data_IF_575095089662
#
_entry.id   IF_575095089662
#
_cell.length_a   1.000
_cell.length_b   1.000
_cell.length_c   1.000
_cell.angle_alpha   90.00
_cell.angle_beta   90.00
_cell.angle_gamma   90.00
#
_symmetry.space_group_name_H-M   'P 1'
#
loop_
_entity.id
_entity.type
_entity.pdbx_description
1 polymer ?
#
# COMPACT_ATOMS: atom_id res chain seq x y z
N UNK A 1 38.96 -29.09 -8.79
CA UNK A 1 38.70 -27.79 -9.51
C UNK A 1 37.12 -27.95 -10.20
N UNK A 2 37.19 -29.24 -10.13
CA UNK A 2 35.45 -29.92 -11.14
C UNK A 2 34.24 -29.23 -10.08
N UNK A 3 34.42 -28.94 -8.87
CA UNK A 3 33.03 -28.54 -8.05
C UNK A 3 32.94 -27.24 -8.40
N UNK A 4 33.48 -26.31 -8.72
CA UNK A 4 33.22 -24.70 -8.58
C UNK A 4 32.84 -24.34 -10.42
N UNK A 5 32.59 -25.17 -11.39
CA UNK A 5 32.59 -25.19 -12.68
C UNK A 5 30.97 -25.74 -12.87
N UNK A 6 31.06 -26.46 -11.81
CA UNK A 6 29.22 -27.13 -12.28
C UNK A 6 28.52 -25.92 -11.48
N UNK A 7 28.85 -25.56 -10.34
CA UNK A 7 28.02 -24.53 -9.88
C UNK A 7 27.69 -23.06 -10.46
N UNK A 8 28.80 -22.82 -11.17
CA UNK A 8 29.18 -21.93 -12.44
C UNK A 8 27.67 -22.13 -13.07
N UNK A 9 27.59 -23.45 -14.00
CA UNK A 9 26.88 -23.34 -15.03
C UNK A 9 25.62 -23.62 -14.19
N UNK A 10 25.12 -24.50 -13.35
CA UNK A 10 23.97 -23.95 -12.10
C UNK A 10 23.59 -22.82 -12.41
N UNK A 11 24.10 -21.90 -12.24
CA UNK A 11 23.58 -21.03 -11.74
C UNK A 11 23.37 -20.14 -12.85
N UNK A 12 24.42 -19.79 -13.88
CA UNK A 12 24.20 -19.51 -15.09
C UNK A 12 22.39 -19.87 -15.66
N UNK A 13 22.14 -21.26 -15.89
CA UNK A 13 21.54 -21.84 -16.63
C UNK A 13 19.96 -21.45 -15.43
N UNK A 14 19.95 -21.03 -14.22
CA UNK A 14 18.64 -20.93 -13.50
C UNK A 14 18.38 -19.43 -13.57
N UNK A 15 19.63 -17.92 -13.90
CA UNK A 15 19.23 -17.10 -14.62
C UNK A 15 18.63 -16.82 -16.37
N UNK A 16 19.04 -17.99 -16.97
CA UNK A 16 18.78 -17.79 -18.18
C UNK A 16 17.22 -18.37 -18.10
N UNK A 17 17.07 -19.32 -17.87
CA UNK A 17 15.58 -19.53 -17.48
C UNK A 17 14.95 -18.24 -16.41
N UNK A 18 15.04 -17.31 -15.86
CA UNK A 18 14.28 -16.67 -14.74
C UNK A 18 14.21 -15.52 -15.83
N UNK A 19 15.09 -15.19 -16.64
CA UNK A 19 15.16 -14.27 -17.41
C UNK A 19 14.48 -14.28 -18.48
N UNK A 20 14.34 -15.52 -19.16
CA UNK A 20 13.70 -16.08 -20.57
C UNK A 20 11.98 -16.30 -20.17
N UNK A 21 11.76 -16.17 -18.75
CA UNK A 21 10.58 -16.38 -18.05
C UNK A 21 9.77 -14.87 -18.12
N UNK A 22 10.54 -14.25 -17.69
CA UNK A 22 10.14 -12.32 -17.38
C UNK A 22 9.90 -11.41 -19.07
N UNK A 23 11.05 -12.11 -20.08
CA UNK A 23 11.02 -11.87 -21.08
C UNK A 23 9.54 -12.18 -21.80
N UNK A 24 8.82 -13.40 -22.06
CA UNK A 24 7.80 -13.76 -22.22
C UNK A 24 6.34 -13.67 -21.56
N UNK A 25 6.69 -12.88 -20.53
CA UNK A 25 5.56 -11.59 -19.63
C UNK A 25 5.38 -10.45 -19.71
N UNK A 26 6.39 -10.11 -20.57
CA UNK A 26 6.67 -8.45 -20.65
C UNK A 26 6.21 -7.78 -22.28
N UNK A 27 4.99 -8.49 -22.96
CA UNK A 27 4.23 -7.76 -23.32
C UNK A 27 3.04 -5.86 -22.36
N UNK A 28 3.64 -4.85 -22.60
CA UNK A 28 3.16 -3.71 -22.23
C UNK A 28 1.42 -4.26 -22.64
N UNK A 29 1.14 -4.45 -21.11
CA UNK A 29 -0.66 -4.27 -20.91
C UNK A 29 -0.76 -3.07 -21.38
N UNK A 30 -1.45 -2.82 -22.74
CA UNK A 30 -2.15 -1.75 -23.48
C UNK A 30 -2.87 -0.91 -21.86
N UNK A 31 -3.32 -0.02 -21.81
CA UNK A 31 -4.01 1.00 -20.45
C UNK A 31 -5.76 0.40 -20.77
N UNK A 32 -5.87 0.15 -22.09
CA UNK A 32 -7.51 -0.31 -22.73
C UNK A 32 -7.39 -2.60 -21.90
N UNK A 33 -6.78 -3.20 -22.36
CA UNK A 33 -6.11 -4.05 -21.65
C UNK A 33 -6.24 -4.35 -20.09
N UNK A 34 -5.55 -3.62 -19.39
CA UNK A 34 -5.47 -3.30 -17.75
C UNK A 34 -7.15 -2.58 -17.54
N UNK A 35 -8.02 -1.74 -18.40
CA UNK A 35 -9.15 -1.62 -17.92
C UNK A 35 -10.11 -2.32 -18.30
N UNK A 36 -10.06 -3.04 -18.90
CA UNK A 36 -11.01 -4.45 -19.83
C UNK A 36 -10.37 -5.60 -18.49
N UNK A 37 -9.60 -5.46 -18.10
CA UNK A 37 -9.11 -6.70 -16.98
C UNK A 37 -9.98 -6.43 -15.87
N UNK A 38 -9.91 -4.93 -15.58
CA UNK A 38 -10.50 -4.09 -14.45
C UNK A 38 -12.00 -4.50 -14.22
N UNK A 39 -12.92 -3.82 -15.48
CA UNK A 39 -13.84 -4.47 -15.96
C UNK A 39 -14.35 -6.08 -15.75
N UNK A 40 -13.80 -6.55 -16.32
CA UNK A 40 -14.13 -7.99 -16.54
C UNK A 40 -14.20 -8.51 -14.84
N UNK A 41 -12.89 -7.99 -14.26
CA UNK A 41 -12.97 -8.37 -12.60
C UNK A 41 -13.51 -8.00 -11.75
N UNK A 42 -14.32 -6.44 -12.08
CA UNK A 42 -15.38 -6.02 -11.35
C UNK A 42 -16.71 -6.72 -11.47
N UNK A 43 -17.23 -6.96 -13.01
CA UNK A 43 -18.12 -7.96 -13.48
C UNK A 43 -18.08 -8.84 -12.58
N UNK A 44 -17.35 -10.02 -12.32
CA UNK A 44 -17.32 -11.37 -11.81
C UNK A 44 -17.42 -11.54 -10.11
N UNK A 45 -17.25 -9.78 -9.75
CA UNK A 45 -17.74 -9.97 -8.05
C UNK A 45 -19.01 -9.30 -7.75
N UNK A 46 -19.73 -10.11 -6.86
CA UNK A 46 -21.14 -9.97 -6.32
C UNK A 46 -20.52 -8.23 -5.81
N UNK A 47 -21.48 -7.60 -6.00
CA UNK A 47 -21.65 -6.22 -5.56
C UNK A 47 -21.38 -6.11 -4.40
N UNK A 48 -21.15 -5.75 -3.16
CA UNK A 48 -20.85 -5.83 -2.04
C UNK A 48 -20.08 -6.94 -1.04
N UNK A 49 -19.53 -7.62 -0.95
CA UNK A 49 -19.01 -8.65 -0.77
C UNK A 49 -17.33 -9.04 -0.63
N UNK A 50 -16.91 -7.80 -1.00
CA UNK A 50 -15.05 -7.75 -0.44
C UNK A 50 -14.53 -7.65 1.16
N UNK A 51 -14.79 -8.22 1.79
CA UNK A 51 -14.21 -8.13 2.74
C UNK A 51 -12.37 -8.27 2.89
N UNK A 52 -11.81 -8.01 2.72
CA UNK A 52 -10.22 -8.62 2.61
C UNK A 52 -9.58 -8.13 4.21
N UNK A 53 -10.27 -7.62 4.85
CA UNK A 53 -10.00 -7.50 6.24
C UNK A 53 -11.06 -7.45 7.53
N UNK A 54 -11.16 -7.75 8.83
CA UNK A 54 -12.14 -7.58 9.41
C UNK A 54 -12.27 -5.59 10.05
N UNK A 55 -11.37 -4.97 8.93
CA UNK A 55 -10.96 -3.47 9.34
C UNK A 55 -11.53 -2.87 8.26
N UNK A 56 -12.27 -3.73 7.57
CA UNK A 56 -12.43 -2.71 5.74
C UNK A 56 -13.59 -1.65 5.87
N UNK A 57 -14.23 -2.15 6.91
CA UNK A 57 -15.94 -1.20 6.97
C UNK A 57 -15.37 0.02 8.06
N UNK A 58 -14.27 -0.40 9.11
CA UNK A 58 -13.75 0.98 9.83
C UNK A 58 -13.22 1.66 8.95
N UNK A 59 -12.21 1.21 8.30
CA UNK A 59 -10.98 1.80 7.08
C UNK A 59 -12.00 2.92 6.17
N UNK A 60 -12.89 2.10 5.73
CA UNK A 60 -14.11 2.80 4.55
C UNK A 60 -14.72 3.98 5.18
N UNK A 61 -15.06 3.60 6.40
CA UNK A 61 -15.99 4.89 6.99
C UNK A 61 -15.07 5.92 7.54
N UNK A 62 -13.96 5.92 7.94
CA UNK A 62 -13.28 6.93 8.39
C UNK A 62 -12.30 7.47 7.52
N UNK A 63 -12.00 6.71 6.45
CA UNK A 63 -11.43 7.42 5.41
C UNK A 63 -12.61 8.12 4.34
N UNK A 64 -13.51 8.56 4.17
CA UNK A 64 -14.63 8.51 3.97
C UNK A 64 -15.35 10.01 4.05
N UNK A 65 -15.11 10.21 5.64
CA UNK A 65 -15.38 11.26 6.92
C UNK A 65 -13.88 12.37 6.14
N UNK A 66 -12.99 11.54 6.41
CA UNK A 66 -11.93 12.52 6.06
C UNK A 66 -11.31 12.64 4.45
N UNK A 67 -12.45 12.23 3.45
CA UNK A 67 -12.16 13.12 2.05
C UNK A 67 -11.15 12.19 0.97
N UNK A 68 -10.65 10.78 1.91
CA UNK A 68 -9.74 10.00 0.89
C UNK A 68 -10.25 8.67 0.64
N UNK A 69 -9.52 8.40 -0.46
CA UNK A 69 -10.11 7.36 -0.83
C UNK A 69 -9.80 6.06 0.25
N UNK A 70 -10.64 4.89 0.63
CA UNK A 70 -10.57 3.81 1.27
C UNK A 70 -10.24 2.44 1.00
N UNK A 71 -9.71 2.64 -0.94
CA UNK A 71 -9.01 1.65 -0.85
C UNK A 71 -7.28 1.60 -1.08
N UNK A 72 -7.12 2.92 -1.08
CA UNK A 72 -5.63 3.23 -1.13
C UNK A 72 -5.28 3.04 0.19
N UNK A 73 -6.22 3.47 1.42
CA UNK A 73 -6.07 3.43 2.45
C UNK A 73 -6.09 2.01 3.39
N UNK A 74 -6.98 0.79 2.85
CA UNK A 74 -7.27 -0.25 3.30
C UNK A 74 -5.30 -1.21 2.30
N UNK A 75 -4.89 -0.61 1.12
CA UNK A 75 -3.85 -0.59 0.54
C UNK A 75 -2.52 -0.35 1.30
N UNK A 76 -2.39 0.52 2.36
CA UNK A 76 -1.53 1.04 3.19
C UNK A 76 -1.01 0.41 4.19
N UNK A 77 -2.88 -0.16 4.57
CA UNK A 77 -2.58 -0.70 6.00
C UNK A 77 -1.79 -2.24 5.55
N UNK A 78 -2.36 -2.85 5.10
CA UNK A 78 -2.25 -4.14 4.26
C UNK A 78 -0.89 -3.97 3.94
N UNK A 79 0.42 -3.21 3.22
CA UNK A 79 1.17 -3.15 3.29
C UNK A 79 2.29 -2.87 4.51
N UNK A 80 1.93 -2.07 5.63
CA UNK A 80 2.54 -1.71 7.26
C UNK A 80 2.30 -2.68 7.83
N UNK A 81 1.46 -3.41 7.99
CA UNK A 81 0.63 -4.43 9.36
C UNK A 81 0.02 -5.55 8.50
N UNK A 82 -0.39 -6.22 7.48
CA UNK A 82 -0.95 -6.99 6.73
C UNK A 82 -2.48 -7.46 7.64
N UNK A 83 -3.22 -6.08 8.19
CA UNK A 83 -4.17 -6.05 8.83
C UNK A 83 -4.00 -6.10 10.68
N UNK A 84 -2.85 -6.38 11.05
CA UNK A 84 -2.37 -6.82 12.06
C UNK A 84 -2.18 -5.16 13.14
N UNK A 85 -3.29 -5.44 14.56
CA UNK A 85 -3.50 -4.30 15.38
C UNK A 85 -2.56 -3.92 15.92
N UNK A 86 -1.76 -5.34 16.72
CA UNK A 86 -0.88 -4.86 17.77
C UNK A 86 0.78 -4.60 17.57
N UNK A 87 0.69 -5.00 16.16
CA UNK A 87 2.25 -5.07 15.90
C UNK A 87 2.84 -3.62 16.20
N UNK A 88 4.23 -4.05 16.64
CA UNK A 88 5.25 -2.58 16.72
C UNK A 88 6.32 -2.36 16.16
N UNK A 89 6.47 -2.00 15.42
CA UNK A 89 7.99 -1.97 14.34
C UNK A 89 9.41 -1.67 15.18
N UNK A 90 10.24 -2.33 14.65
CA UNK A 90 11.79 -1.80 15.15
C UNK A 90 11.81 -0.49 15.85
N UNK A 91 11.52 0.49 14.72
CA UNK A 91 11.18 1.46 14.66
C UNK A 91 10.79 2.77 16.09
N UNK A 92 9.47 1.71 15.93
CA UNK A 92 8.68 2.15 17.57
C UNK A 92 7.10 2.18 16.48
N UNK A 93 7.17 2.17 15.55
CA UNK A 93 5.67 2.08 14.55
C UNK A 93 4.84 1.25 15.01
N UNK A 94 3.47 1.45 15.11
CA UNK A 94 2.60 0.83 16.20
C UNK A 94 1.33 0.95 15.06
N UNK A 95 0.48 -0.71 15.08
CA UNK A 95 -0.70 -0.67 14.79
C UNK A 95 -0.79 -0.58 13.16
N UNK A 96 -2.11 -0.44 12.71
CA UNK A 96 -2.89 -1.04 11.80
C UNK A 96 -2.29 -0.29 10.37
N UNK A 97 -1.39 1.23 10.63
CA UNK A 97 -1.17 1.92 9.69
C UNK A 97 0.12 2.26 10.09
N UNK A 98 0.95 1.68 10.99
CA UNK A 98 2.44 1.51 11.66
C UNK A 98 2.48 3.42 11.49
N UNK A 99 1.11 3.74 12.93
CA UNK A 99 2.16 5.10 13.20
C UNK A 99 3.00 5.61 14.19
N UNK A 100 3.84 6.74 13.78
CA UNK A 100 4.55 6.94 14.87
C UNK A 100 4.14 7.63 16.17
N UNK A 101 4.66 7.20 16.91
CA UNK A 101 4.30 8.13 18.31
C UNK A 101 4.74 9.80 18.16
N UNK A 102 5.34 10.20 17.19
CA UNK A 102 5.92 11.46 16.51
C UNK A 102 4.82 12.11 16.05
N UNK A 103 4.08 10.96 15.19
CA UNK A 103 3.05 11.80 14.43
C UNK A 103 1.82 11.98 15.48
N UNK A 104 1.48 10.40 16.23
CA UNK A 104 0.29 10.61 17.03
C UNK A 104 0.11 12.04 18.04
N UNK A 105 1.52 12.68 18.44
CA UNK A 105 1.52 14.04 19.14
C UNK A 105 1.59 15.38 18.54
N UNK A 106 1.25 15.03 17.40
CA UNK A 106 1.52 16.27 16.49
C UNK A 106 -0.51 16.36 16.30
N UNK A 107 -1.55 15.52 16.39
CA UNK A 107 -2.99 15.21 16.61
C UNK A 107 -3.03 15.32 18.30
N UNK A 108 -2.33 15.45 19.11
CA UNK A 108 -2.72 15.43 20.90
C UNK A 108 -3.43 14.16 20.64
N UNK A 109 -2.70 13.26 20.17
CA UNK A 109 -3.19 11.82 20.70
C UNK A 109 -2.15 11.06 21.44
N UNK A 110 -2.52 10.24 22.36
CA UNK A 110 -1.40 9.67 24.13
C UNK A 110 -1.08 8.30 22.54
N UNK A 111 -0.10 8.05 22.97
CA UNK A 111 0.87 6.98 22.89
C UNK A 111 0.46 5.44 22.84
N UNK A 112 -0.39 5.66 24.12
CA UNK A 112 -1.21 4.13 24.73
C UNK A 112 -2.33 4.32 23.53
N UNK A 113 -2.89 5.03 22.98
CA UNK A 113 -4.29 5.18 22.08
C UNK A 113 -3.49 4.23 20.61
N UNK A 114 -2.60 4.78 20.13
CA UNK A 114 -2.40 4.74 18.78
C UNK A 114 -2.29 3.10 18.53
N UNK A 115 -2.45 1.96 18.61
CA UNK A 115 -3.27 0.49 19.02
C UNK A 115 -4.39 0.21 18.59
N UNK A 116 -5.12 1.49 19.32
CA UNK A 116 -6.84 1.56 19.19
C UNK A 116 -6.71 1.38 17.60
N UNK A 117 -7.41 0.89 16.85
CA UNK A 117 -7.61 0.56 15.49
C UNK A 117 -8.68 1.93 14.86
N UNK A 118 -9.56 1.89 15.58
CA UNK A 118 -10.06 3.48 15.07
C UNK A 118 -9.25 5.11 15.24
N UNK A 119 -8.47 4.81 16.05
CA UNK A 119 -7.34 6.31 16.15
C UNK A 119 -6.41 5.68 15.49
N UNK A 120 -5.90 4.59 15.11
CA UNK A 120 -4.87 4.58 14.14
C UNK A 120 -5.46 5.14 12.85
N UNK A 121 -6.00 4.34 12.52
CA UNK A 121 -6.67 4.58 11.19
C UNK A 121 -7.01 6.14 11.09
N UNK A 122 -7.53 6.91 11.91
CA UNK A 122 -7.90 8.03 12.13
C UNK A 122 -6.49 8.57 11.57
N UNK A 123 -5.59 8.49 12.40
CA UNK A 123 -4.32 9.43 12.88
C UNK A 123 -3.26 9.17 11.18
N UNK A 124 -3.47 8.17 10.52
CA UNK A 124 -2.94 7.89 9.24
C UNK A 124 -3.59 8.80 7.97
N UNK A 125 -5.31 8.72 8.13
CA UNK A 125 -5.81 9.89 7.59
C UNK A 125 -5.78 11.27 7.60
N UNK A 126 -5.23 11.46 8.83
CA UNK A 126 -4.83 12.90 9.03
C UNK A 126 -3.68 13.30 8.88
N UNK A 127 -2.53 12.26 8.80
CA UNK A 127 -1.24 12.69 8.59
C UNK A 127 -1.65 12.84 6.52
N UNK A 128 -2.22 11.62 5.88
CA UNK A 128 -2.21 12.11 4.47
C UNK A 128 -2.75 13.08 4.21
N UNK A 129 -3.59 13.77 4.96
CA UNK A 129 -4.31 15.34 4.41
C UNK A 129 -3.30 16.47 4.82
N UNK A 130 -2.24 15.91 6.23
CA UNK A 130 -1.29 17.50 6.54
C UNK A 130 -0.31 17.25 5.10
N UNK A 131 0.05 16.09 4.54
CA UNK A 131 1.05 15.81 3.53
C UNK A 131 0.78 16.64 2.74
N UNK A 132 -0.75 16.00 1.57
CA UNK A 132 -1.49 16.72 0.80
C UNK A 132 -1.43 17.97 0.85
N UNK A 133 -1.82 18.54 1.77
CA UNK A 133 -1.77 20.26 1.87
C UNK A 133 -0.48 20.91 1.91
N UNK A 134 0.63 20.05 2.53
CA UNK A 134 2.14 20.42 2.62
C UNK A 134 3.02 20.67 0.82
N UNK A 135 2.30 19.68 0.30
CA UNK A 135 2.66 19.54 -0.91
C UNK A 135 2.28 20.66 -1.81
N UNK A 136 3.36 21.43 -2.85
CA UNK A 136 3.12 22.69 -3.65
C UNK A 136 3.08 21.37 -5.42
N UNK A 137 2.65 21.21 -5.78
CA UNK A 137 2.43 20.84 -7.47
C UNK A 137 2.35 21.85 -8.09
N UNK A 138 3.41 21.73 -9.30
CA UNK A 138 2.98 22.43 -10.30
C UNK A 138 1.78 22.69 -11.10
N UNK A 139 1.42 23.59 -11.79
CA UNK A 139 -0.38 23.53 -12.22
C UNK A 139 -0.26 22.14 -13.55
N UNK A 140 -1.46 21.68 -13.68
CA UNK A 140 -1.30 20.55 -14.35
C UNK A 140 -0.48 19.10 -14.50
N UNK A 141 0.29 19.34 -13.03
CA UNK A 141 0.49 17.64 -12.35
C UNK A 141 -0.69 16.94 -12.27
N UNK A 142 -0.46 15.43 -13.06
CA UNK A 142 -1.22 14.71 -13.01
C UNK A 142 -1.69 13.68 -12.00
N UNK A 143 -3.25 13.70 -11.25
CA UNK A 143 -3.04 13.21 -9.94
C UNK A 143 -2.69 11.81 -9.48
N UNK A 144 -2.26 10.91 -10.74
CA UNK A 144 -1.39 9.84 -10.27
C UNK A 144 0.09 9.96 -10.36
N UNK A 145 0.81 11.28 -10.76
CA UNK A 145 1.88 11.48 -10.15
C UNK A 145 2.08 12.37 -8.98
N UNK A 146 0.84 13.40 -8.65
CA UNK A 146 0.67 13.78 -7.10
C UNK A 146 0.83 12.54 -6.32
N UNK A 147 0.15 11.46 -6.34
CA UNK A 147 -0.52 10.38 -5.76
C UNK A 147 1.33 9.87 -5.15
N UNK A 148 1.65 9.55 -6.33
CA UNK A 148 2.86 8.72 -6.34
C UNK A 148 4.10 9.49 -5.47
N UNK A 149 4.25 10.91 -5.40
CA UNK A 149 4.67 11.77 -4.78
C UNK A 149 4.61 11.80 -2.83
N UNK A 150 3.49 11.72 -2.93
CA UNK A 150 2.51 12.00 -1.91
C UNK A 150 2.84 10.45 -0.69
N UNK A 151 2.96 9.25 -1.63
CA UNK A 151 3.22 7.75 -1.34
C UNK A 151 4.74 7.36 -0.83
N UNK A 152 5.75 8.07 -1.39
CA UNK A 152 6.64 8.20 -1.47
C UNK A 152 8.00 9.64 -0.34
N UNK A 153 6.87 10.09 0.33
CA UNK A 153 7.16 11.38 1.73
C UNK A 153 6.85 10.61 2.67
#
# INVERSE_FOLDING_TARGET
MLKKTVLTFAFLTILTTFYGFNAQFSAPATDDALDALAEMHHSLLPEGSYVISAYDNLIRNISEEEGHDWRLMSAIAYHESRFTPDITSRSGARGLMQIMPSVARQFDVPAAEITDPRTNIWLANKLMSKIMSSLRFPEGTPEKDRMSIILAS
#
